data_IF_102197803835
#
_entry.id   IF_102197803835
#
_cell.length_a   1.000
_cell.length_b   1.000
_cell.length_c   1.000
_cell.angle_alpha   90.00
_cell.angle_beta   90.00
_cell.angle_gamma   90.00
#
_symmetry.space_group_name_H-M   'P 1'
#
loop_
_entity.id
_entity.type
_entity.pdbx_description
1 polymer ?
#
# COMPACT_ATOMS: atom_id res chain seq x y z
N UNK A 1 24.53 -57.78 9.76
CA UNK A 1 24.07 -56.77 8.72
C UNK A 1 22.77 -56.00 9.83
N UNK A 2 22.37 -56.51 10.28
CA UNK A 2 20.70 -56.43 11.63
C UNK A 2 21.32 -55.38 12.67
N UNK A 3 22.14 -55.04 13.20
CA UNK A 3 22.49 -54.28 14.34
C UNK A 3 23.07 -52.86 13.10
N UNK A 4 23.65 -52.72 12.28
CA UNK A 4 23.54 -51.90 11.45
C UNK A 4 22.67 -51.23 10.87
N UNK A 5 21.37 -51.89 10.06
CA UNK A 5 20.45 -51.39 9.57
C UNK A 5 19.35 -50.88 10.94
N UNK A 6 19.19 -51.71 12.20
CA UNK A 6 18.19 -51.10 13.55
C UNK A 6 19.24 -49.55 13.75
N UNK A 7 20.09 -49.58 14.02
CA UNK A 7 21.03 -48.11 14.28
C UNK A 7 20.42 -47.08 13.23
N UNK A 8 20.58 -47.15 12.23
CA UNK A 8 19.92 -46.67 10.78
C UNK A 8 18.33 -46.38 10.91
N UNK A 9 17.50 -46.95 11.15
CA UNK A 9 16.31 -46.33 11.56
C UNK A 9 15.93 -45.68 12.70
N UNK A 10 16.46 -46.32 13.72
CA UNK A 10 16.97 -45.39 14.71
C UNK A 10 17.42 -44.06 14.81
N UNK A 11 18.51 -44.07 13.74
CA UNK A 11 19.33 -42.81 13.75
C UNK A 11 17.74 -41.54 12.99
N UNK A 12 17.22 -42.29 11.84
CA UNK A 12 16.98 -41.63 10.99
C UNK A 12 15.01 -41.25 11.74
N UNK A 13 14.53 -42.33 12.55
CA UNK A 13 12.88 -42.21 13.27
C UNK A 13 13.60 -40.77 14.50
N UNK A 14 14.89 -41.12 14.69
CA UNK A 14 15.05 -39.55 15.61
C UNK A 14 15.12 -38.67 14.77
N UNK A 15 15.54 -38.92 13.59
CA UNK A 15 15.90 -37.23 12.69
C UNK A 15 14.06 -37.06 12.42
N UNK A 16 13.65 -37.84 11.87
CA UNK A 16 11.94 -37.07 11.21
C UNK A 16 11.51 -36.48 12.79
N UNK A 17 11.46 -36.75 13.90
CA UNK A 17 11.07 -36.59 14.81
C UNK A 17 11.43 -35.16 15.10
N UNK A 18 13.10 -34.69 15.10
CA UNK A 18 13.22 -33.54 15.56
C UNK A 18 12.98 -32.59 14.01
N UNK A 19 12.64 -33.09 12.74
CA UNK A 19 12.79 -32.70 11.75
C UNK A 19 11.11 -31.88 11.90
N UNK A 20 10.31 -33.02 12.12
CA UNK A 20 8.80 -32.55 12.58
C UNK A 20 8.96 -31.66 13.72
N UNK A 21 9.09 -31.35 14.73
CA UNK A 21 9.14 -30.64 15.58
C UNK A 21 9.45 -29.24 15.32
N UNK A 22 10.64 -29.05 14.36
CA UNK A 22 11.59 -27.61 13.66
C UNK A 22 10.39 -27.53 12.93
N UNK A 23 10.01 -28.26 11.86
CA UNK A 23 8.94 -28.12 10.98
C UNK A 23 7.56 -27.28 11.33
N UNK A 24 6.62 -28.07 12.61
CA UNK A 24 5.46 -27.45 13.62
C UNK A 24 6.08 -26.20 13.71
N UNK A 25 7.26 -25.91 15.05
CA UNK A 25 7.07 -24.38 15.50
C UNK A 25 8.05 -23.78 14.24
N UNK A 26 8.24 -23.60 12.79
CA UNK A 26 8.44 -22.81 11.91
C UNK A 26 7.36 -22.19 11.33
N UNK A 27 6.67 -23.61 11.48
CA UNK A 27 5.13 -22.85 11.31
C UNK A 27 4.01 -22.00 11.77
N UNK A 28 4.43 -22.28 13.37
CA UNK A 28 3.90 -21.40 14.23
C UNK A 28 4.31 -20.26 14.77
N UNK A 29 6.04 -20.17 14.81
CA UNK A 29 6.31 -18.83 14.43
C UNK A 29 6.31 -18.23 13.42
N UNK A 30 6.00 -18.62 12.00
CA UNK A 30 5.77 -18.34 11.05
C UNK A 30 4.64 -17.43 10.73
N UNK A 31 3.62 -18.17 11.34
CA UNK A 31 1.97 -17.48 11.59
C UNK A 31 1.98 -16.32 12.38
N UNK A 32 2.48 -16.77 13.56
CA UNK A 32 2.80 -15.42 14.14
C UNK A 32 3.47 -14.24 13.83
N UNK A 33 4.96 -14.61 13.44
CA UNK A 33 5.53 -13.36 13.02
C UNK A 33 4.28 -12.59 11.36
N UNK A 34 3.75 -13.63 11.11
CA UNK A 34 3.06 -12.27 9.69
C UNK A 34 2.07 -11.98 10.31
N UNK A 35 1.30 -12.65 11.53
CA UNK A 35 0.01 -12.02 11.96
C UNK A 35 0.96 -10.55 13.02
N UNK A 36 1.82 -10.30 13.50
CA UNK A 36 2.69 -9.45 13.78
C UNK A 36 2.89 -8.42 12.86
N UNK A 37 3.21 -9.15 11.61
CA UNK A 37 4.25 -8.15 10.56
C UNK A 37 2.71 -7.47 9.78
N UNK A 38 1.77 -8.14 9.61
CA UNK A 38 0.24 -7.88 9.28
C UNK A 38 -0.09 -6.45 9.71
N UNK A 39 -0.41 -6.80 11.03
CA UNK A 39 -1.12 -5.57 12.20
C UNK A 39 0.13 -4.54 12.48
N UNK A 40 1.37 -5.02 12.41
CA UNK A 40 2.54 -3.61 12.73
C UNK A 40 2.25 -2.85 11.33
N UNK A 41 2.41 -3.71 10.12
CA UNK A 41 2.08 -2.96 8.54
C UNK A 41 0.89 -1.87 8.37
N UNK A 42 -0.36 -2.48 9.14
CA UNK A 42 -1.66 -2.27 9.13
C UNK A 42 -1.43 -0.70 9.70
N UNK A 43 -0.86 -0.28 10.77
CA UNK A 43 -0.86 0.30 12.12
C UNK A 43 0.05 1.57 11.66
N UNK A 44 1.59 0.89 10.90
CA UNK A 44 2.53 1.65 10.45
C UNK A 44 2.06 2.38 9.51
N UNK A 45 1.42 1.91 8.46
CA UNK A 45 0.52 2.74 7.10
C UNK A 45 -0.29 4.03 7.59
N UNK A 46 -0.90 2.99 8.96
CA UNK A 46 -1.87 4.39 9.35
C UNK A 46 -1.64 5.54 10.19
N UNK A 47 -0.26 5.14 11.07
CA UNK A 47 0.34 6.06 12.26
C UNK A 47 1.08 7.15 10.97
N UNK A 48 1.91 6.13 10.09
CA UNK A 48 2.76 6.99 9.02
C UNK A 48 2.14 7.85 8.54
N UNK A 49 0.33 7.36 7.76
CA UNK A 49 -0.32 8.41 7.16
C UNK A 49 -0.57 9.12 7.40
N UNK A 50 -0.93 9.01 8.68
CA UNK A 50 -1.53 10.34 9.48
C UNK A 50 -0.38 11.47 9.57
N UNK A 51 0.70 10.87 10.30
CA UNK A 51 2.16 11.56 10.47
C UNK A 51 2.03 12.42 9.06
N UNK A 52 2.45 11.73 7.93
CA UNK A 52 2.23 12.68 6.89
C UNK A 52 1.40 13.63 6.10
N UNK A 53 0.03 13.58 6.60
CA UNK A 53 -0.68 14.27 6.31
C UNK A 53 -0.52 15.61 7.35
N UNK A 54 0.02 15.47 8.84
CA UNK A 54 0.27 16.13 9.41
C UNK A 54 1.54 17.15 9.03
N UNK A 55 2.59 16.49 8.69
CA UNK A 55 3.60 17.13 7.76
C UNK A 55 3.84 17.77 6.35
N UNK A 56 2.27 17.27 5.58
CA UNK A 56 2.07 17.53 4.18
C UNK A 56 1.81 18.71 3.89
N UNK A 57 1.34 20.07 4.75
CA UNK A 57 1.95 21.32 5.00
C UNK A 57 3.05 21.49 4.92
N UNK A 58 3.50 21.69 5.67
CA UNK A 58 5.45 21.90 5.70
C UNK A 58 5.89 21.58 4.50
N UNK A 59 5.58 20.09 4.07
CA UNK A 59 6.50 20.15 2.40
C UNK A 59 5.90 20.91 1.61
N UNK A 60 4.66 21.00 1.53
CA UNK A 60 3.63 21.75 0.86
C UNK A 60 4.62 23.44 0.85
N UNK A 61 4.94 24.27 1.62
CA UNK A 61 5.61 24.79 1.91
C UNK A 61 6.89 25.37 1.41
N UNK A 62 7.86 23.49 1.77
CA UNK A 62 9.13 23.63 1.46
C UNK A 62 9.16 23.68 -0.36
N UNK A 63 7.93 22.85 -0.72
CA UNK A 63 8.06 22.56 -2.34
C UNK A 63 7.31 24.10 -3.24
N UNK A 64 7.28 25.09 -2.31
CA UNK A 64 6.40 26.36 -2.54
C UNK A 64 7.32 27.00 -4.27
N UNK A 65 8.71 27.16 -3.99
CA UNK A 65 9.63 27.54 -5.25
C UNK A 65 9.45 26.70 -6.67
N UNK A 66 9.04 25.12 -6.50
CA UNK A 66 8.55 24.29 -7.45
C UNK A 66 6.66 24.38 -8.15
N UNK A 67 6.39 24.85 -6.63
CA UNK A 67 4.55 24.63 -6.96
C UNK A 67 4.37 25.58 -7.32
N UNK A 68 4.82 26.73 -7.33
CA UNK A 68 4.31 28.53 -7.81
C UNK A 68 4.15 28.23 -9.52
N UNK A 69 5.40 28.07 -10.18
CA UNK A 69 5.61 27.64 -11.57
C UNK A 69 4.13 27.09 -12.26
N UNK A 70 4.00 25.83 -11.52
CA UNK A 70 3.35 24.91 -11.52
C UNK A 70 1.36 25.11 -11.87
N UNK A 71 1.26 26.01 -10.62
CA UNK A 71 0.46 26.74 -10.48
C UNK A 71 -0.15 27.56 -11.00
N UNK A 72 0.69 28.34 -11.44
CA UNK A 72 0.88 29.51 -12.48
C UNK A 72 0.01 29.03 -13.77
N UNK A 73 0.86 28.26 -14.81
CA UNK A 73 0.37 27.25 -15.74
C UNK A 73 -0.85 26.62 -16.33
N UNK A 74 -1.44 25.83 -14.41
CA UNK A 74 -2.64 25.60 -14.38
C UNK A 74 -3.73 26.24 -14.24
N UNK A 75 -3.05 27.58 -13.77
CA UNK A 75 -4.23 28.85 -13.40
C UNK A 75 -4.31 29.15 -15.00
N UNK A 76 -3.58 29.39 -15.62
CA UNK A 76 -3.55 29.65 -17.21
C UNK A 76 -4.36 29.16 -18.25
N UNK A 77 -3.62 27.49 -18.05
CA UNK A 77 -5.07 26.44 -18.45
C UNK A 77 -6.76 26.44 -18.15
N UNK A 78 -6.50 26.85 -16.96
CA UNK A 78 -7.99 26.86 -16.54
C UNK A 78 -8.68 28.16 -17.04
N UNK A 79 -7.78 29.30 -16.61
CA UNK A 79 -8.71 30.72 -17.31
C UNK A 79 -8.94 30.60 -18.83
N UNK A 80 -8.06 29.80 -19.38
CA UNK A 80 -8.74 29.97 -21.23
C UNK A 80 -9.62 28.91 -21.11
N UNK A 81 -9.59 27.60 -20.61
CA UNK A 81 -11.05 26.67 -20.94
C UNK A 81 -11.96 27.34 -20.20
N UNK A 82 -12.23 28.19 -19.22
CA UNK A 82 -13.21 28.81 -18.72
C UNK A 82 -13.57 29.88 -19.14
N UNK A 83 -12.69 30.72 -19.98
CA UNK A 83 -13.32 31.36 -21.02
C UNK A 83 -13.89 31.12 -22.24
N UNK A 84 -13.26 29.69 -22.63
CA UNK A 84 -14.08 29.49 -24.24
C UNK A 84 -15.28 28.83 -24.04
N UNK A 85 -15.74 28.62 -22.70
CA UNK A 85 -17.48 28.30 -22.19
C UNK A 85 -18.34 28.90 -23.01
N UNK A 86 -19.15 28.61 -23.68
CA UNK A 86 -19.95 29.80 -24.99
C UNK A 86 -21.31 29.15 -23.52
N UNK A 87 -22.31 30.01 -23.42
CA UNK A 87 -23.33 29.87 -23.18
C UNK A 87 -23.99 28.94 -23.89
N UNK A 88 -24.59 27.75 -23.73
CA UNK A 88 -25.54 27.08 -24.24
C UNK A 88 -26.93 27.63 -24.83
N UNK A 89 -26.45 28.29 -26.06
CA UNK A 89 -28.54 29.17 -26.48
C UNK A 89 -29.30 27.65 -26.77
N UNK A 90 -30.22 27.63 -25.84
CA UNK A 90 -31.06 27.06 -25.62
C UNK A 90 -32.41 27.40 -26.33
N UNK A 91 -32.31 27.32 -27.74
CA UNK A 91 -33.30 28.18 -28.86
C UNK A 91 -34.72 26.85 -28.88
N UNK A 92 -35.37 27.81 -27.87
CA UNK A 92 -36.46 27.41 -27.08
C UNK A 92 -37.47 27.74 -28.63
N UNK A 93 -37.88 26.73 -29.70
CA UNK A 93 -38.89 26.78 -30.54
C UNK A 93 -40.02 27.70 -30.43
N UNK A 94 -40.37 28.95 -30.97
CA UNK A 94 -41.47 29.52 -30.55
C UNK A 94 -43.25 28.27 -31.19
N UNK A 95 -43.87 28.61 -30.43
CA UNK A 95 -44.90 27.75 -30.66
C UNK A 95 -45.97 28.73 -31.17
N UNK A 96 -45.87 28.14 -32.70
CA UNK A 96 -46.62 28.83 -33.81
C UNK A 96 -48.37 28.43 -33.20
N UNK A 97 -49.17 29.85 -33.43
CA UNK A 97 -50.44 30.10 -32.76
C UNK A 97 -51.50 29.69 -33.94
#
# INVERSE_FOLDING_TARGET
>A
MIVLTSLVVLAVGFWLVFALLGAVLKLVFGIIGGVFSLVGGILGAVIGGVAMLLVAPVVALALLPVLLPVAFLAFIVWAIARSSRRPDVVVIPAANR
#
